data_IF_659339770822
#
_entry.id   IF_659339770822
#
_cell.length_a   1.000
_cell.length_b   1.000
_cell.length_c   1.000
_cell.angle_alpha   90.00
_cell.angle_beta   90.00
_cell.angle_gamma   90.00
#
_symmetry.space_group_name_H-M   'P 1'
#
loop_
_entity.id
_entity.type
_entity.pdbx_description
1 polymer ?
#
# COMPACT_ATOMS: atom_id res chain seq x y z
N UNK A 1 9.64 10.31 1.31
CA UNK A 1 9.55 10.33 2.79
C UNK A 1 8.73 9.14 3.29
N UNK A 2 9.24 7.84 3.75
CA UNK A 2 8.14 6.78 4.23
C UNK A 2 7.94 6.56 5.69
N UNK A 3 6.81 5.85 6.03
CA UNK A 3 6.18 7.19 7.48
C UNK A 3 7.49 5.51 8.68
N UNK A 4 8.32 4.78 8.62
CA UNK A 4 9.11 3.79 8.88
C UNK A 4 10.29 4.42 8.83
N UNK A 5 10.66 5.46 8.50
CA UNK A 5 11.96 6.30 8.97
C UNK A 5 11.60 7.64 9.69
N UNK A 6 10.36 8.16 9.44
CA UNK A 6 9.65 9.42 9.93
C UNK A 6 8.26 8.75 10.71
N UNK A 7 8.65 8.84 11.73
CA UNK A 7 6.66 8.05 12.58
C UNK A 7 5.96 9.51 12.83
N UNK A 8 6.29 10.67 12.39
CA UNK A 8 5.99 11.86 12.88
C UNK A 8 4.83 11.79 11.82
N UNK A 9 5.18 10.88 10.73
CA UNK A 9 4.08 10.68 9.19
C UNK A 9 2.65 11.00 9.81
N UNK A 10 3.03 9.69 10.75
CA UNK A 10 1.12 9.24 11.12
C UNK A 10 0.27 10.20 11.74
N UNK A 11 1.35 11.10 11.97
CA UNK A 11 0.45 12.79 12.80
C UNK A 11 -0.40 13.33 11.45
N UNK A 12 -0.09 13.02 10.33
CA UNK A 12 -0.75 13.72 9.00
C UNK A 12 -1.98 13.13 8.83
N UNK A 13 -3.06 13.66 9.08
CA UNK A 13 -4.31 12.93 8.78
C UNK A 13 -4.63 13.62 7.67
N UNK A 14 -5.16 12.87 6.39
CA UNK A 14 -5.17 13.19 4.78
C UNK A 14 -6.85 12.54 5.07
N UNK A 15 -7.62 13.70 4.50
CA UNK A 15 -9.09 13.66 4.06
C UNK A 15 -9.52 14.18 2.44
N UNK A 16 -10.29 14.25 1.87
CA UNK A 16 -11.03 14.59 0.65
C UNK A 16 -11.89 15.02 1.27
N UNK A 17 -12.22 16.38 0.81
CA UNK A 17 -13.28 17.46 0.64
C UNK A 17 -13.62 17.68 -1.04
N UNK A 18 -14.88 16.28 -1.42
CA UNK A 18 -15.39 16.20 -2.23
C UNK A 18 -16.34 17.49 -2.92
N UNK A 19 -16.95 18.58 -1.91
CA UNK A 19 -17.97 19.31 -2.39
C UNK A 19 -16.47 20.30 -2.56
N UNK A 20 -15.87 20.73 -2.20
CA UNK A 20 -14.68 21.95 -2.71
C UNK A 20 -13.49 21.28 -3.72
N UNK A 21 -13.65 20.11 -3.96
CA UNK A 21 -12.61 19.39 -4.48
C UNK A 21 -11.19 19.33 -4.24
N UNK A 22 -10.62 19.98 -3.00
CA UNK A 22 -9.97 20.05 -2.01
C UNK A 22 -9.13 18.69 -1.28
N UNK A 23 -7.84 18.44 -1.35
CA UNK A 23 -7.42 17.44 0.04
C UNK A 23 -7.01 18.79 1.05
N UNK A 24 -7.78 18.25 1.93
CA UNK A 24 -7.57 18.26 3.81
C UNK A 24 -6.21 17.60 4.30
N UNK A 25 -5.70 18.49 4.71
CA UNK A 25 -4.05 17.47 5.62
C UNK A 25 -4.43 18.55 6.72
N UNK A 26 -4.65 17.43 8.03
CA UNK A 26 -4.70 17.86 9.33
C UNK A 26 -3.35 17.40 10.39
N UNK A 27 -2.77 18.09 11.04
CA UNK A 27 -1.80 17.70 12.04
C UNK A 27 -2.18 17.75 13.04
N UNK A 28 -2.42 16.68 13.52
CA UNK A 28 -2.27 16.26 15.25
C UNK A 28 -1.06 16.20 15.91
N UNK A 29 -0.26 16.68 15.83
CA UNK A 29 1.02 16.46 16.54
C UNK A 29 0.83 17.61 18.14
N UNK A 30 0.07 18.73 17.39
CA UNK A 30 0.32 19.52 18.50
C UNK A 30 -1.23 19.62 19.22
N UNK A 31 -2.27 19.57 20.30
CA UNK A 31 -3.72 19.97 20.16
C UNK A 31 -4.19 21.22 19.63
N UNK A 32 -3.63 22.33 18.27
CA UNK A 32 -4.12 23.22 17.78
C UNK A 32 -4.96 22.63 16.32
N UNK A 33 -5.94 23.28 16.01
CA UNK A 33 -6.26 23.18 15.11
C UNK A 33 -5.49 23.96 13.71
N UNK A 34 -4.64 22.87 13.54
CA UNK A 34 -3.70 23.05 12.47
C UNK A 34 -4.02 22.35 10.79
N UNK A 35 -4.78 22.89 10.03
CA UNK A 35 -4.65 22.46 8.51
C UNK A 35 -4.33 23.13 7.75
N UNK A 36 -4.22 22.15 6.44
CA UNK A 36 -3.45 22.85 5.39
C UNK A 36 -4.59 22.39 4.24
N UNK A 37 -5.12 23.06 2.98
CA UNK A 37 -6.01 22.37 2.21
C UNK A 37 -5.37 22.89 0.82
N UNK A 38 -5.78 22.16 -0.65
CA UNK A 38 -5.12 22.47 -1.99
C UNK A 38 -5.73 21.34 -2.78
N UNK A 39 -6.09 21.91 -3.88
CA UNK A 39 -6.78 21.58 -4.83
C UNK A 39 -6.61 19.84 -4.86
N UNK A 40 -7.62 19.11 -5.10
CA UNK A 40 -7.16 17.30 -5.74
C UNK A 40 -6.87 17.22 -6.65
N UNK A 41 -6.90 18.54 -8.05
CA UNK A 41 -6.57 18.39 -8.65
C UNK A 41 -5.45 19.94 -8.96
N UNK A 42 -4.44 19.88 -8.73
CA UNK A 42 -3.77 21.24 -8.88
C UNK A 42 -3.19 21.26 -10.38
N UNK A 43 -3.18 22.17 -10.60
CA UNK A 43 -2.80 22.76 -12.46
C UNK A 43 -1.51 22.30 -12.73
N UNK A 44 -1.17 21.97 -13.25
CA UNK A 44 0.39 20.97 -13.75
C UNK A 44 1.34 22.58 -14.79
N UNK A 45 0.37 23.11 -15.86
CA UNK A 45 1.30 24.06 -16.19
C UNK A 45 1.99 24.35 -15.73
N UNK A 46 3.52 24.84 -16.71
CA UNK A 46 4.61 25.73 -16.05
C UNK A 46 5.12 25.41 -14.73
N UNK A 47 4.90 23.96 -13.74
CA UNK A 47 5.66 24.11 -12.45
C UNK A 47 6.64 22.94 -12.72
N UNK A 48 7.46 23.04 -12.15
CA UNK A 48 9.22 22.07 -11.96
C UNK A 48 8.48 21.16 -11.50
N UNK A 49 9.16 20.61 -12.71
CA UNK A 49 8.82 18.95 -11.43
C UNK A 49 10.65 18.19 -10.93
N UNK A 50 9.98 17.36 -10.00
CA UNK A 50 11.43 17.24 -9.14
C UNK A 50 11.80 15.38 -9.70
N UNK A 51 12.26 14.94 -9.84
CA UNK A 51 13.01 13.73 -10.30
C UNK A 51 12.81 12.92 -8.55
N UNK A 52 12.12 11.72 -8.30
CA UNK A 52 11.40 11.16 -7.22
C UNK A 52 11.56 9.50 -7.50
N UNK A 53 11.99 8.93 -6.21
CA UNK A 53 12.19 7.68 -6.17
C UNK A 53 11.76 7.20 -5.20
N UNK A 54 10.69 6.19 -5.48
CA UNK A 54 10.26 5.32 -3.91
C UNK A 54 10.73 3.88 -4.41
N UNK A 55 11.04 2.99 -3.40
CA UNK A 55 11.51 2.06 -3.66
C UNK A 55 12.62 1.14 -4.66
N UNK A 56 13.03 2.51 -4.98
CA UNK A 56 13.88 2.41 -6.07
C UNK A 56 13.33 2.87 -8.05
N UNK A 57 12.05 2.60 -7.39
CA UNK A 57 11.52 2.77 -8.56
C UNK A 57 10.68 4.68 -8.98
N UNK A 58 11.31 4.62 -9.93
CA UNK A 58 11.95 6.46 -10.24
C UNK A 58 10.54 6.67 -10.75
N UNK A 59 10.12 8.01 -10.78
CA UNK A 59 9.58 9.12 -11.31
C UNK A 59 9.53 10.40 -11.59
N UNK A 60 8.96 11.68 -12.07
CA UNK A 60 8.61 12.98 -11.95
C UNK A 60 7.24 13.31 -11.14
N UNK A 61 7.45 14.04 -10.28
CA UNK A 61 6.26 15.05 -9.49
C UNK A 61 6.81 16.10 -9.93
N UNK A 62 5.36 17.25 -10.20
CA UNK A 62 5.29 18.05 -10.08
C UNK A 62 5.62 19.00 -8.53
N UNK A 63 6.27 20.00 -8.48
CA UNK A 63 6.60 21.07 -7.16
C UNK A 63 5.83 21.49 -6.88
N UNK A 64 4.86 21.22 -5.86
CA UNK A 64 3.76 22.09 -5.28
C UNK A 64 4.00 23.53 -4.44
N UNK A 65 5.23 23.90 -4.61
CA UNK A 65 5.73 24.98 -4.38
C UNK A 65 6.26 25.51 -2.61
N UNK A 66 6.60 25.99 -2.45
CA UNK A 66 7.56 26.56 -1.22
C UNK A 66 6.22 27.08 -0.18
N UNK A 67 5.34 27.48 -0.13
CA UNK A 67 4.31 27.58 0.53
C UNK A 67 3.51 26.43 1.24
N UNK A 68 2.91 25.47 0.41
CA UNK A 68 2.85 24.13 0.64
C UNK A 68 3.85 23.19 1.80
N UNK A 69 4.87 23.13 0.75
CA UNK A 69 6.00 22.48 1.16
C UNK A 69 6.48 22.85 2.92
N UNK A 70 6.54 24.33 2.96
CA UNK A 70 7.18 24.78 4.26
C UNK A 70 6.14 24.28 5.53
N UNK A 71 4.68 24.08 5.25
CA UNK A 71 4.07 23.83 6.33
C UNK A 71 4.39 22.52 6.50
N UNK A 72 4.56 21.52 5.64
CA UNK A 72 5.49 19.97 6.24
C UNK A 72 6.34 20.06 6.67
N UNK A 73 7.29 21.05 6.53
CA UNK A 73 8.74 21.10 6.81
C UNK A 73 8.77 21.03 8.05
N UNK A 74 7.87 22.70 8.47
CA UNK A 74 8.05 23.24 9.84
C UNK A 74 7.38 21.96 11.18
N UNK A 75 6.56 21.11 10.75
CA UNK A 75 5.86 20.12 11.77
C UNK A 75 6.98 18.84 11.84
N UNK A 76 7.87 18.42 10.50
CA UNK A 76 8.30 17.12 10.58
C UNK A 76 9.57 17.95 11.27
N UNK A 77 10.04 19.15 10.94
CA UNK A 77 11.55 19.55 11.39
C UNK A 77 12.41 19.19 10.69
N UNK A 78 12.49 19.16 9.20
CA UNK A 78 13.28 19.04 8.42
C UNK A 78 12.96 19.43 7.10
N UNK A 79 13.61 19.68 5.89
CA UNK A 79 13.23 20.12 4.88
C UNK A 79 12.74 19.18 3.91
N UNK A 80 11.39 18.98 3.52
CA UNK A 80 10.80 18.23 2.09
C UNK A 80 9.89 19.12 1.24
N UNK A 81 9.85 18.22 0.27
CA UNK A 81 9.18 18.69 -1.07
C UNK A 81 7.70 18.38 -0.73
N UNK A 82 6.34 18.86 -0.45
CA UNK A 82 5.15 18.73 -1.22
C UNK A 82 5.42 18.52 -2.61
N UNK A 83 4.92 17.05 -3.12
CA UNK A 83 4.79 16.48 -4.75
C UNK A 83 3.67 16.21 -5.31
N UNK A 84 2.86 16.37 -6.33
CA UNK A 84 2.13 15.73 -7.24
C UNK A 84 2.38 15.30 -8.27
N UNK A 85 1.41 13.89 -8.38
CA UNK A 85 2.31 13.27 -9.57
C UNK A 85 1.48 13.40 -10.93
N UNK A 86 0.19 13.90 -10.58
CA UNK A 86 -0.25 14.16 -12.18
C UNK A 86 -0.53 13.14 -13.07
N UNK A 87 -0.34 13.06 -14.22
CA UNK A 87 -0.07 11.61 -15.42
C UNK A 87 0.59 11.30 -15.06
N UNK A 88 1.73 11.31 -14.10
CA UNK A 88 3.04 10.35 -14.46
C UNK A 88 2.49 9.35 -13.73
N UNK A 89 3.79 8.26 -13.67
CA UNK A 89 3.64 7.33 -13.10
C UNK A 89 4.71 5.85 -12.71
N UNK A 90 4.90 5.15 -12.27
CA UNK A 90 6.50 4.59 -12.11
C UNK A 90 6.35 3.18 -11.80
N UNK A 91 6.91 2.24 -11.90
CA UNK A 91 7.35 0.95 -12.58
C UNK A 91 6.80 0.02 -11.22
N UNK A 92 6.15 -1.43 -11.38
CA UNK A 92 5.99 -2.37 -10.80
C UNK A 92 7.25 -3.09 -10.84
N UNK A 93 7.99 -3.13 -9.84
CA UNK A 93 9.39 -3.77 -9.61
C UNK A 93 9.46 -5.33 -9.58
N UNK A 94 9.57 -6.24 -10.21
CA UNK A 94 9.75 -7.34 -9.91
C UNK A 94 8.79 -8.12 -10.63
N UNK A 95 8.17 -9.37 -10.03
CA UNK A 95 6.98 -10.03 -10.71
C UNK A 95 5.81 -9.67 -9.54
N UNK A 96 5.53 -8.86 -9.21
CA UNK A 96 4.05 -8.26 -8.46
C UNK A 96 3.51 -7.69 -9.71
N UNK A 97 3.36 -7.14 -10.49
CA UNK A 97 2.66 -6.75 -11.63
C UNK A 97 2.12 -7.83 -12.55
N UNK A 98 0.90 -8.22 -12.56
CA UNK A 98 0.72 -9.49 -13.51
C UNK A 98 1.42 -9.46 -15.22
N UNK A 99 1.39 -8.26 -15.67
CA UNK A 99 2.02 -7.91 -17.04
C UNK A 99 3.39 -7.02 -16.96
N UNK A 100 4.05 -7.49 -16.03
CA UNK A 100 5.85 -7.04 -15.90
C UNK A 100 6.25 -7.57 -16.47
N UNK A 101 7.51 -7.64 -17.41
CA UNK A 101 8.41 -8.08 -17.83
C UNK A 101 9.33 -9.55 -17.14
N UNK A 102 9.33 -9.66 -15.51
CA UNK A 102 9.11 -10.11 -14.94
C UNK A 102 8.49 -11.67 -14.46
N UNK A 103 7.40 -11.34 -14.45
CA UNK A 103 6.03 -11.79 -14.31
C UNK A 103 5.99 -12.52 -15.49
N UNK A 104 5.77 -12.04 -16.70
CA UNK A 104 6.19 -12.92 -18.14
C UNK A 104 7.01 -14.20 -18.20
N UNK A 105 8.05 -13.54 -17.67
CA UNK A 105 9.49 -14.65 -17.80
C UNK A 105 8.90 -15.60 -17.16
N UNK A 106 8.42 -15.88 -16.00
CA UNK A 106 8.43 -17.43 -15.13
C UNK A 106 6.03 -17.39 -15.61
N UNK A 107 5.81 -16.78 -16.35
CA UNK A 107 4.62 -17.14 -17.04
C UNK A 107 4.15 -18.26 -17.36
N UNK A 108 3.12 -19.52 -17.35
CA UNK A 108 2.71 -20.35 -17.95
C UNK A 108 3.05 -19.92 -19.94
N UNK A 109 3.40 -20.76 -20.54
CA UNK A 109 3.63 -20.61 -22.60
C UNK A 109 2.32 -19.72 -22.98
N UNK A 110 1.11 -20.24 -22.51
CA UNK A 110 -0.18 -19.97 -22.80
C UNK A 110 -0.17 -18.64 -23.06
N UNK A 111 0.01 -17.95 -21.56
CA UNK A 111 -0.07 -16.92 -20.94
C UNK A 111 0.97 -15.60 -21.62
N UNK A 112 2.65 -16.03 -22.02
CA UNK A 112 3.32 -15.87 -22.79
C UNK A 112 3.09 -15.40 -24.32
N UNK A 113 2.32 -16.47 -25.16
CA UNK A 113 2.30 -16.14 -26.22
C UNK A 113 0.79 -15.54 -26.28
N UNK A 114 0.04 -15.44 -25.78
CA UNK A 114 -1.07 -14.43 -25.44
C UNK A 114 -0.63 -12.76 -25.09
N UNK A 115 0.50 -12.73 -24.06
CA UNK A 115 0.65 -11.58 -24.16
C UNK A 115 1.66 -10.72 -25.55
N UNK A 116 1.88 -11.63 -26.55
CA UNK A 116 2.51 -10.84 -27.78
C UNK A 116 1.71 -10.57 -28.96
N UNK A 117 -0.32 -11.00 -28.61
CA UNK A 117 -1.08 -10.57 -29.59
C UNK A 117 -1.65 -9.54 -28.83
N UNK A 118 -1.82 -8.77 -30.08
CA UNK A 118 -1.85 -7.13 -29.31
C UNK A 118 -3.69 -7.08 -28.75
N UNK A 119 -4.30 -7.65 -29.43
CA UNK A 119 -6.11 -7.61 -28.79
C UNK A 119 -6.00 -8.38 -27.40
N UNK A 120 -5.48 -9.54 -27.28
CA UNK A 120 -4.77 -10.03 -25.76
C UNK A 120 -3.68 -9.16 -24.70
N UNK A 121 -2.62 -8.30 -25.54
CA UNK A 121 -1.49 -8.06 -24.80
C UNK A 121 -2.30 -6.58 -23.60
N UNK A 122 -1.62 -6.73 -22.28
CA UNK A 122 -2.00 -5.49 -21.46
C UNK A 122 -0.42 -5.08 -21.11
N UNK A 123 -0.36 -3.86 -20.80
CA UNK A 123 0.33 -2.92 -20.86
C UNK A 123 1.00 -3.48 -19.48
N UNK A 124 2.36 -3.21 -18.93
CA UNK A 124 2.91 -3.37 -17.33
C UNK A 124 2.44 -2.44 -16.83
N UNK A 125 1.31 -2.87 -15.60
CA UNK A 125 0.98 -1.95 -14.67
C UNK A 125 1.36 -1.13 -13.78
N UNK A 126 1.28 -0.05 -13.98
CA UNK A 126 2.00 1.46 -13.16
C UNK A 126 1.42 1.70 -11.88
N UNK A 127 1.92 1.84 -11.02
CA UNK A 127 1.78 2.24 -9.68
C UNK A 127 1.96 4.48 -9.57
N UNK A 128 1.69 5.21 -8.80
CA UNK A 128 1.43 5.90 -8.45
C UNK A 128 2.66 6.47 -6.90
N UNK A 129 2.43 6.80 -6.12
CA UNK A 129 3.29 6.51 -4.75
C UNK A 129 2.67 5.98 -4.09
N UNK A 130 1.84 4.50 -4.13
CA UNK A 130 1.47 3.86 -3.83
C UNK A 130 3.01 2.75 -3.53
N UNK A 131 2.95 1.84 -2.37
CA UNK A 131 3.85 1.02 -2.35
C UNK A 131 4.57 0.61 -3.39
N UNK A 132 3.69 -0.52 -3.66
CA UNK A 132 4.30 -1.84 -4.60
C UNK A 132 3.15 -2.28 -5.22
N UNK A 133 1.59 -2.13 -4.98
CA UNK A 133 0.56 -2.72 -5.94
C UNK A 133 -0.71 -1.39 -6.22
N UNK A 134 -1.26 -1.81 -6.85
CA UNK A 134 -3.06 -0.88 -7.06
C UNK A 134 -3.77 -1.22 -5.63
N UNK A 135 -3.45 -1.98 -5.54
CA UNK A 135 -4.51 -2.10 -3.89
C UNK A 135 -4.09 -3.24 -2.81
N UNK A 136 -4.07 -2.87 -1.68
CA UNK A 136 -3.94 -3.90 -0.68
C UNK A 136 -5.42 -4.66 -0.13
N UNK A 137 -5.23 -5.36 -0.21
CA UNK A 137 -6.82 -6.54 0.43
C UNK A 137 -6.75 -7.18 1.77
N UNK A 138 -7.65 -6.70 2.88
CA UNK A 138 -6.93 -7.47 3.91
C UNK A 138 -8.40 -8.12 4.64
N UNK A 139 -8.31 -9.27 5.35
CA UNK A 139 -9.96 -9.38 5.48
C UNK A 139 -9.96 -9.23 7.68
N UNK A 140 -11.19 -8.99 7.63
CA UNK A 140 -11.55 -8.72 9.37
C UNK A 140 -11.08 -10.28 10.65
N UNK A 141 -10.95 -11.35 9.70
CA UNK A 141 -10.53 -12.42 10.50
C UNK A 141 -9.38 -12.27 10.27
N UNK A 142 -8.58 -11.88 9.73
CA UNK A 142 -6.80 -11.88 9.67
C UNK A 142 -6.79 -10.52 10.92
N UNK A 143 -7.49 -9.56 10.68
CA UNK A 143 -7.56 -8.32 12.07
C UNK A 143 -7.93 -8.85 13.48
N UNK A 144 -9.29 -9.67 13.80
CA UNK A 144 -9.51 -10.37 14.48
C UNK A 144 -8.29 -11.22 15.40
N UNK A 145 -7.63 -11.99 14.44
CA UNK A 145 -6.74 -12.78 15.09
C UNK A 145 -5.43 -11.96 15.55
N UNK A 146 -4.92 -11.24 14.68
CA UNK A 146 -3.83 -10.42 15.13
C UNK A 146 -4.43 -9.09 16.37
N UNK A 147 -5.51 -9.15 16.78
CA UNK A 147 -6.09 -8.90 17.76
C UNK A 147 -6.27 -9.78 19.45
N UNK A 148 -6.50 -10.86 18.72
CA UNK A 148 -6.47 -11.66 19.89
C UNK A 148 -5.19 -12.09 20.74
N UNK A 149 -3.76 -11.17 19.51
CA UNK A 149 -2.59 -11.54 19.94
C UNK A 149 -2.36 -9.94 21.39
N UNK A 150 -2.87 -9.86 21.34
CA UNK A 150 -2.95 -8.28 21.93
C UNK A 150 -3.38 -8.52 23.53
N UNK A 151 -2.98 -8.01 24.37
CA UNK A 151 -3.59 -8.22 25.98
C UNK A 151 -5.09 -7.91 25.71
N UNK A 152 -5.27 -8.04 27.13
CA UNK A 152 -6.96 -7.70 27.28
C UNK A 152 -7.41 -6.14 26.96
N UNK A 153 -8.28 -5.88 26.42
CA UNK A 153 -8.73 -4.28 26.43
C UNK A 153 -8.40 -3.78 25.10
N UNK A 154 -7.45 -4.01 24.11
CA UNK A 154 -6.92 -3.93 23.30
C UNK A 154 -7.54 -4.20 21.78
N UNK A 155 -7.44 -3.76 21.03
CA UNK A 155 -7.62 -4.67 19.64
C UNK A 155 -7.26 -3.76 18.33
N UNK A 156 -6.58 -4.60 17.67
CA UNK A 156 -5.78 -4.29 16.06
C UNK A 156 -6.32 -3.27 15.05
N UNK A 157 -6.34 -1.72 14.83
CA UNK A 157 -6.61 -0.78 14.22
C UNK A 157 -6.00 -1.33 13.23
N UNK A 158 -7.17 -1.82 12.02
CA UNK A 158 -6.80 -1.85 11.19
C UNK A 158 -6.41 -1.30 10.25
N UNK A 159 -6.04 0.18 10.41
CA UNK A 159 -6.18 1.15 8.93
C UNK A 159 -4.42 1.33 9.66
N UNK A 160 -3.78 0.97 10.47
CA UNK A 160 -2.49 0.85 10.43
C UNK A 160 -1.83 -0.01 9.48
N UNK A 161 -2.99 -1.04 8.89
CA UNK A 161 -2.33 -2.08 7.87
C UNK A 161 -2.25 -1.24 6.65
N UNK A 162 -3.17 -0.36 6.74
CA UNK A 162 -3.23 0.82 4.92
C UNK A 162 -3.78 0.00 3.70
N UNK A 163 -4.98 -0.95 4.23
CA UNK A 163 -5.62 -1.55 3.13
C UNK A 163 -6.48 -0.37 2.74
N UNK A 164 -6.64 -1.24 0.96
CA UNK A 164 -7.65 -0.49 0.42
C UNK A 164 -9.18 -1.02 0.83
N UNK A 165 -8.91 -2.55 0.41
CA UNK A 165 -10.10 -3.18 0.48
C UNK A 165 -10.05 -4.18 2.00
N UNK A 166 -11.29 -4.37 2.53
CA UNK A 166 -10.93 -4.66 3.77
C UNK A 166 -12.14 -5.45 3.19
N UNK A 167 -12.25 -7.57 2.85
CA UNK A 167 -13.30 -8.20 3.36
C UNK A 167 -13.55 -8.90 4.62
N UNK A 168 -14.31 -9.71 4.67
CA UNK A 168 -15.64 -10.13 5.76
C UNK A 168 -15.96 -11.36 4.93
N UNK A 169 -16.17 -12.53 6.24
CA UNK A 169 -16.10 -13.66 5.06
C UNK A 169 -14.76 -14.74 4.83
N UNK A 170 -14.05 -14.49 5.15
CA UNK A 170 -13.07 -15.77 4.56
C UNK A 170 -12.70 -17.10 5.71
N UNK A 171 -12.77 -18.11 4.67
CA UNK A 171 -12.89 -18.85 5.99
C UNK A 171 -12.08 -19.59 7.01
N UNK A 172 -10.62 -18.38 7.11
CA UNK A 172 -10.14 -18.56 8.01
C UNK A 172 -9.13 -17.52 8.68
N UNK A 173 -8.19 -17.14 9.53
CA UNK A 173 -7.60 -16.01 9.67
C UNK A 173 -6.71 -16.40 8.78
N UNK A 174 -5.77 -15.24 7.43
CA UNK A 174 -5.04 -15.34 6.93
C UNK A 174 -5.20 -16.44 5.75
N UNK A 175 -6.34 -16.66 5.38
CA UNK A 175 -6.90 -17.64 3.63
C UNK A 175 -6.44 -16.69 3.26
N UNK A 176 -6.32 -15.31 3.02
CA UNK A 176 -6.05 -14.56 2.29
C UNK A 176 -4.02 -14.71 1.08
N UNK A 177 -3.71 -15.40 2.27
CA UNK A 177 -2.26 -15.52 1.98
C UNK A 177 -2.29 -16.49 0.49
N UNK A 178 -3.08 -17.40 0.41
CA UNK A 178 -3.46 -17.94 -0.95
C UNK A 178 -4.32 -17.35 -2.03
N UNK A 179 -4.87 -16.62 -1.87
CA UNK A 179 -6.41 -15.95 -2.78
C UNK A 179 -5.26 -15.56 -3.98
N UNK A 180 -5.80 -15.99 -5.19
CA UNK A 180 -4.90 -16.04 -6.54
C UNK A 180 -6.31 -14.87 -7.38
N UNK A 181 -7.29 -14.72 -7.07
CA UNK A 181 -8.03 -13.78 -7.58
C UNK A 181 -9.46 -13.68 -6.93
N UNK A 182 -9.49 -12.36 -6.89
CA UNK A 182 -10.81 -11.80 -6.46
C UNK A 182 -11.92 -11.35 -7.79
N UNK A 183 -13.19 -12.11 -7.56
CA UNK A 183 -14.26 -11.35 -8.50
C UNK A 183 -15.03 -11.09 -7.77
N UNK A 184 -15.60 -9.89 -7.59
CA UNK A 184 -16.64 -9.05 -7.39
C UNK A 184 -17.74 -8.86 -8.10
N UNK A 185 -18.98 -8.93 -7.49
CA UNK A 185 -20.39 -8.59 -8.19
C UNK A 185 -20.25 -7.60 -9.35
N UNK A 186 -20.79 -7.25 -10.31
CA UNK A 186 -20.64 -6.75 -11.36
C UNK A 186 -19.16 -6.94 -12.43
N UNK A 187 -18.49 -7.99 -12.32
CA UNK A 187 -17.75 -8.20 -12.77
C UNK A 187 -16.26 -7.96 -12.82
N UNK A 188 -15.75 -6.91 -11.65
CA UNK A 188 -14.55 -6.29 -11.90
C UNK A 188 -13.54 -7.97 -11.05
N UNK A 189 -12.47 -8.32 -11.86
CA UNK A 189 -11.80 -8.95 -11.84
C UNK A 189 -10.36 -8.50 -11.01
N UNK A 190 -9.65 -8.84 -9.83
CA UNK A 190 -8.67 -8.53 -9.41
C UNK A 190 -7.57 -9.55 -9.14
N UNK A 191 -6.30 -9.52 -9.72
CA UNK A 191 -5.21 -10.39 -9.63
C UNK A 191 -4.60 -10.42 -8.13
N UNK A 192 -4.38 -11.37 -7.30
CA UNK A 192 -3.45 -10.97 -6.26
C UNK A 192 -2.10 -11.53 -6.14
N UNK A 193 -1.14 -11.39 -6.34
CA UNK A 193 -0.34 -11.57 -7.09
C UNK A 193 0.68 -11.86 -5.88
N UNK A 194 0.73 -10.87 -4.75
CA UNK A 194 2.02 -10.94 -3.72
C UNK A 194 1.44 -11.14 -2.45
N UNK A 195 2.11 -11.11 -0.99
CA UNK A 195 2.27 -10.81 -0.02
C UNK A 195 2.50 -10.13 0.28
N UNK A 196 1.42 -9.23 1.21
CA UNK A 196 2.21 -7.91 1.91
C UNK A 196 3.16 -8.61 3.08
N UNK A 197 4.42 -8.14 3.09
CA UNK A 197 5.28 -8.32 4.50
C UNK A 197 4.85 -6.37 5.70
N UNK A 198 5.59 -6.86 6.26
CA UNK A 198 4.79 -5.52 7.59
C UNK A 198 5.80 -5.43 7.81
N UNK A 199 5.81 -3.87 7.85
CA UNK A 199 7.56 -3.12 8.41
C UNK A 199 6.66 -2.65 9.83
N UNK A 200 7.53 -1.83 10.52
CA UNK A 200 7.35 -1.80 11.98
C UNK A 200 6.57 -0.36 12.04
N UNK A 201 5.59 -0.02 10.88
CA UNK A 201 4.73 1.56 10.85
C UNK A 201 3.12 0.70 11.50
N UNK A 202 3.47 -0.52 11.62
CA UNK A 202 1.85 -0.89 11.75
C UNK A 202 2.01 -0.60 13.40
N UNK A 203 3.03 -0.85 14.18
CA UNK A 203 3.80 -0.48 16.06
C UNK A 203 2.96 1.41 16.20
N UNK A 204 3.27 1.66 15.14
CA UNK A 204 2.88 3.23 15.62
C UNK A 204 1.87 3.69 15.84
N UNK A 205 1.81 4.60 17.56
CA UNK A 205 0.79 5.26 17.43
C UNK A 205 0.25 6.55 16.93
N UNK A 206 -0.87 6.58 16.41
CA UNK A 206 -1.35 8.04 15.80
C UNK A 206 -1.76 9.75 16.38
N UNK A 207 -1.57 9.51 17.68
CA UNK A 207 -1.90 10.03 18.50
C UNK A 207 -0.62 10.47 18.61
N UNK A 208 0.34 10.05 18.90
CA UNK A 208 2.45 10.43 19.06
C UNK A 208 2.92 10.83 18.48
N UNK A 209 2.57 9.51 16.95
CA UNK A 209 3.44 9.88 16.06
C UNK A 209 4.93 8.71 16.58
N UNK A 210 4.28 8.48 17.45
CA UNK A 210 5.58 7.48 17.94
C UNK A 210 5.19 5.74 18.19
N UNK A 211 6.12 4.90 18.39
CA UNK A 211 6.09 3.64 18.50
C UNK A 211 5.23 3.54 19.73
N UNK A 212 4.08 2.91 19.72
CA UNK A 212 2.83 2.78 21.06
C UNK A 212 3.65 2.12 22.16
N UNK A 213 3.91 2.59 23.35
CA UNK A 213 4.32 2.21 24.27
C UNK A 213 3.61 1.42 25.31
N UNK A 214 2.44 0.80 25.27
CA UNK A 214 1.75 -0.21 25.38
C UNK A 214 2.19 -1.56 24.87
N UNK A 215 0.55 -2.51 24.35
CA UNK A 215 1.64 -3.88 23.66
C UNK A 215 0.90 -3.96 22.51
N UNK A 216 -0.22 -2.99 21.66
CA UNK A 216 0.04 -2.78 20.12
C UNK A 216 1.55 -2.26 19.70
N UNK A 217 2.65 -1.81 20.10
CA UNK A 217 3.58 -1.90 20.35
C UNK A 217 4.24 -2.62 19.83
N UNK A 218 4.30 -3.85 20.46
CA UNK A 218 5.46 -5.06 20.10
C UNK A 218 4.21 -6.11 19.09
N UNK A 219 3.22 -5.52 18.28
CA UNK A 219 2.80 -6.48 17.66
C UNK A 219 3.12 -6.79 16.36
N UNK A 220 4.28 -6.20 15.80
CA UNK A 220 5.10 -6.52 14.97
C UNK A 220 6.01 -8.01 15.26
N UNK A 221 6.40 -7.65 16.67
CA UNK A 221 6.92 -8.79 16.63
C UNK A 221 6.10 -10.36 17.21
N UNK A 222 4.96 -9.91 17.99
CA UNK A 222 3.77 -10.60 17.89
C UNK A 222 3.86 -11.27 16.81
N UNK A 223 3.65 -10.85 15.64
CA UNK A 223 3.41 -11.63 14.14
C UNK A 223 4.39 -12.15 13.80
N UNK A 224 6.00 -11.61 13.95
CA UNK A 224 7.05 -12.23 13.50
C UNK A 224 7.39 -13.96 14.20
N UNK A 225 6.62 -14.15 15.06
CA UNK A 225 6.86 -15.67 15.88
C UNK A 225 6.26 -16.67 14.28
N UNK A 226 5.43 -16.27 13.60
CA UNK A 226 4.53 -17.23 12.98
C UNK A 226 4.65 -16.76 11.68
N UNK A 227 4.28 -15.06 11.75
CA UNK A 227 4.14 -15.30 9.94
C UNK A 227 4.95 -14.97 9.27
N UNK A 228 6.18 -14.73 9.06
CA UNK A 228 7.32 -14.88 8.27
C UNK A 228 7.29 -16.22 7.58
N UNK A 229 6.27 -15.83 6.68
CA UNK A 229 5.83 -17.23 6.14
C UNK A 229 6.30 -16.96 4.27
N UNK A 230 6.98 -15.44 4.12
CA UNK A 230 6.84 -15.53 2.16
C UNK A 230 8.77 -15.93 2.60
N UNK A 231 8.88 -17.20 1.14
CA UNK A 231 10.17 -17.20 1.02
C UNK A 231 11.21 -15.67 0.91
N UNK A 232 10.48 -14.78 0.48
CA UNK A 232 11.35 -13.79 -0.22
C UNK A 232 11.18 -12.60 0.34
N UNK A 233 10.80 -12.23 1.60
CA UNK A 233 10.32 -11.87 3.03
C UNK A 233 10.93 -12.29 4.23
N UNK A 234 12.06 -13.38 4.38
CA UNK A 234 12.39 -13.76 5.54
C UNK A 234 12.00 -13.42 7.04
N UNK A 235 12.80 -11.82 6.71
CA UNK A 235 12.52 -11.54 8.10
C UNK A 235 11.22 -10.83 8.84
N UNK A 236 10.36 -10.61 7.30
CA UNK A 236 8.99 -9.57 8.45
C UNK A 236 7.85 -10.91 8.15
N UNK A 237 6.71 -10.63 8.86
CA UNK A 237 5.21 -10.67 8.75
C UNK A 237 4.58 -10.74 7.79
N UNK A 238 3.76 -10.82 7.30
CA UNK A 238 2.53 -11.06 6.05
C UNK A 238 1.52 -10.90 6.71
N UNK A 239 0.87 -9.36 6.29
CA UNK A 239 -0.18 -9.37 6.47
C UNK A 239 -1.18 -8.77 5.11
N UNK A 240 -2.14 -9.16 4.89
CA UNK A 240 -2.61 -8.88 3.73
C UNK A 240 -2.18 -9.03 2.20
N UNK A 241 -2.56 -9.14 1.06
CA UNK A 241 -2.59 -9.46 -0.05
C UNK A 241 -2.34 -8.03 -1.36
N UNK A 242 -1.45 -8.14 -1.79
CA UNK A 242 -1.35 -7.14 -2.94
C UNK A 242 -2.40 -7.32 -4.26
N UNK A 243 -2.95 -6.59 -4.78
CA UNK A 243 -3.95 -6.76 -5.65
C UNK A 243 -3.77 -5.54 -6.81
N UNK A 244 -3.85 -6.38 -8.09
CA UNK A 244 -4.01 -5.74 -9.50
C UNK A 244 -5.32 -5.75 -10.08
N UNK A 245 -5.83 -4.51 -10.67
CA UNK A 245 -6.74 -4.54 -11.93
C UNK A 245 -6.36 -4.00 -13.29
N UNK A 246 -6.24 -4.72 -14.38
CA UNK A 246 -6.43 -4.35 -15.57
C UNK A 246 -7.16 -4.74 -16.55
N UNK A 247 -6.67 -4.34 -17.71
CA UNK A 247 -7.62 -4.53 -19.07
C UNK A 247 -9.08 -3.79 -19.10
N UNK A 248 -9.89 -4.51 -19.26
CA UNK A 248 -11.44 -4.15 -19.11
C UNK A 248 -11.91 -3.92 -17.50
N UNK A 249 -11.10 -4.08 -16.28
CA UNK A 249 -11.26 -4.14 -14.82
C UNK A 249 -10.94 -2.71 -14.64
N UNK A 250 -10.28 -1.93 -15.14
CA UNK A 250 -9.61 -0.57 -14.88
C UNK A 250 -11.30 0.33 -15.25
N UNK A 251 -11.28 1.44 -14.55
CA UNK A 251 -12.22 2.56 -14.25
C UNK A 251 -13.92 1.97 -13.84
N UNK A 252 -13.94 1.00 -13.50
CA UNK A 252 -14.74 0.42 -12.85
C UNK A 252 -14.84 0.71 -10.91
N UNK A 253 -15.99 1.06 -10.40
CA UNK A 253 -16.21 0.76 -9.23
C UNK A 253 -16.47 -0.07 -8.19
N UNK A 254 -15.98 -0.04 -6.80
CA UNK A 254 -16.43 -0.93 -5.95
C UNK A 254 -17.49 -0.09 -5.00
N UNK A 255 -18.26 -0.56 -4.17
CA UNK A 255 -19.00 -0.11 -3.49
C UNK A 255 -18.83 -1.03 -2.00
N UNK A 256 -19.00 -0.67 -0.54
CA UNK A 256 -19.22 -1.37 0.71
C UNK A 256 -20.14 -1.84 1.01
N UNK A 257 -20.32 -2.97 1.02
CA UNK A 257 -21.27 -4.00 1.09
C UNK A 257 -21.99 -4.98 -0.23
N UNK A 258 -20.80 -4.44 -1.06
CA UNK A 258 -20.54 -5.54 -2.91
C UNK A 258 -20.29 -6.87 -2.16
N UNK A 259 -20.91 -7.50 -3.05
CA UNK A 259 -20.53 -9.01 -2.77
C UNK A 259 -18.91 -9.97 -3.79
N UNK A 260 -18.17 -10.10 -2.90
CA UNK A 260 -16.65 -10.89 -3.50
C UNK A 260 -16.74 -12.43 -3.29
N UNK A 261 -16.41 -12.66 -4.72
CA UNK A 261 -15.79 -14.23 -4.39
C UNK A 261 -14.85 -14.14 -4.52
N UNK A 262 -13.94 -15.29 -4.32
CA UNK A 262 -12.90 -16.06 -4.73
C UNK A 262 -12.53 -16.57 -5.56
N UNK A 263 -12.20 -16.43 -6.56
CA UNK A 263 -12.54 -17.51 -7.58
C UNK A 263 -11.14 -18.15 -8.19
N UNK A 264 -10.05 -18.03 -7.44
CA UNK A 264 -8.76 -18.27 -7.57
C UNK A 264 -8.44 -18.54 -6.14
N UNK A 265 -7.60 -20.20 -6.00
CA UNK A 265 -7.12 -20.27 -4.24
C UNK A 265 -5.76 -20.74 -5.17
N UNK A 266 -4.75 -20.25 -5.16
CA UNK A 266 -2.87 -20.49 -4.88
C UNK A 266 -2.76 -22.02 -4.04
N UNK A 267 -2.66 -23.01 -4.71
CA UNK A 267 -1.68 -24.11 -3.85
C UNK A 267 -0.62 -24.02 -2.59
N UNK A 268 0.43 -22.91 -2.98
CA UNK A 268 1.23 -22.42 -2.35
C UNK A 268 1.14 -21.05 -2.57
N UNK A 269 1.72 -20.19 -1.18
CA UNK A 269 2.24 -18.75 -1.40
C UNK A 269 2.70 -18.40 -2.08
N UNK A 270 2.91 -17.53 -3.03
CA UNK A 270 3.95 -16.38 -3.45
C UNK A 270 4.86 -16.09 -2.76
N UNK A 271 6.29 -15.84 -3.37
CA UNK A 271 7.40 -15.49 -3.23
C UNK A 271 7.71 -13.94 -3.49
N UNK A 272 7.92 -13.23 -2.38
CA UNK A 272 8.33 -12.13 -2.79
C UNK A 272 9.49 -11.81 -3.20
N UNK A 273 9.75 -10.82 -4.68
CA UNK A 273 11.03 -10.80 -5.20
C UNK A 273 11.12 -8.84 -5.88
N UNK A 274 10.63 -8.15 -4.84
CA UNK A 274 10.76 -6.54 -5.77
C UNK A 274 12.16 -6.24 -5.12
N UNK A 275 12.98 -5.83 -5.86
CA UNK A 275 14.69 -5.73 -5.68
C UNK A 275 14.75 -4.84 -4.84
N UNK A 276 15.84 -4.78 -4.05
CA UNK A 276 16.42 -3.69 -2.73
C UNK A 276 15.35 -2.95 -2.40
N UNK A 277 14.12 -3.86 -1.48
CA UNK A 277 13.35 -2.99 -1.04
C UNK A 277 13.35 -3.09 0.59
N UNK A 278 14.05 -1.81 0.82
CA UNK A 278 14.33 -1.61 2.34
C UNK A 278 13.43 -1.63 3.42
N UNK A 279 13.53 -2.79 4.07
CA UNK A 279 12.55 -3.29 5.24
C UNK A 279 12.90 -2.31 6.60
N UNK A 280 12.06 -1.37 6.81
CA UNK A 280 12.46 -1.03 8.34
C UNK A 280 12.34 -2.16 9.13
N UNK A 281 13.34 -2.17 10.30
CA UNK A 281 13.78 -2.43 11.49
C UNK A 281 14.26 -4.22 10.84
N UNK A 282 14.99 -4.00 9.74
CA UNK A 282 16.24 -4.94 9.19
C UNK A 282 17.65 -3.95 8.77
N UNK A 283 18.30 -3.69 9.84
CA UNK A 283 19.40 -3.49 9.61
C UNK A 283 19.80 -3.67 8.08
N UNK A 284 19.92 -3.42 6.77
CA UNK A 284 20.52 -3.54 5.80
C UNK A 284 22.20 -2.85 6.34
N UNK A 285 23.03 -3.68 6.56
CA UNK A 285 24.24 -3.87 6.59
C UNK A 285 24.96 -2.54 5.29
N UNK A 286 25.40 -1.16 5.48
CA UNK A 286 26.15 -1.08 4.47
C UNK A 286 26.35 -1.70 3.37
#
# INVERSE_FOLDING_TARGET
MLIGYDLKLALFAASIDYDNSQVVIKWNGDKTDDSIHFPLKPPTDGRKTIDTSLHMSKTKAYDMGDELSKWFSDRLGQDVRLVYIGNQSRDVLGSLAPHSSDALKTAPLIQRIKSLIPPFAHPPERIAFNDLAHYLVVTEESNDEVSSRLDDGFSMDITKFRPNIVVRGASRPFAEDFWGELTFDGGVKMDLTANCFRCQSITVDYETGKTATDDRGKVWKKLNKDRRVDKGAKYSPVFGRYGFCHGNDINKSLTIGQRVSVTRINEQRTIFDWPHLSTFGVSEKK
#
